data_IF_286725990159
#
_entry.id   IF_286725990159
#
_cell.length_a   1.000
_cell.length_b   1.000
_cell.length_c   1.000
_cell.angle_alpha   90.00
_cell.angle_beta   90.00
_cell.angle_gamma   90.00
#
_symmetry.space_group_name_H-M   'P 1'
#
loop_
_entity.id
_entity.type
_entity.pdbx_description
1 polymer ?
#
# COMPACT_ATOMS: atom_id res chain seq x y z
N UNK A 1 39.77 -16.33 -0.25
CA UNK A 1 39.79 -16.58 1.02
C UNK A 1 38.57 -17.47 1.26
N UNK A 2 39.68 -18.47 2.53
CA UNK A 2 38.68 -19.84 2.73
C UNK A 2 37.07 -19.44 3.23
N UNK A 3 35.74 -19.96 3.07
CA UNK A 3 34.73 -19.35 3.04
C UNK A 3 34.34 -20.25 4.40
N UNK A 4 33.62 -19.46 5.67
CA UNK A 4 33.61 -19.76 6.61
C UNK A 4 32.17 -20.89 6.74
N UNK A 5 32.02 -21.89 7.36
CA UNK A 5 31.06 -22.27 7.16
C UNK A 5 30.07 -21.98 7.87
N UNK A 6 28.49 -22.21 7.18
CA UNK A 6 27.59 -21.33 7.31
C UNK A 6 27.21 -21.75 9.27
N UNK A 7 27.31 -23.44 9.49
CA UNK A 7 27.15 -23.83 10.75
C UNK A 7 28.35 -23.00 11.93
N UNK A 8 29.14 -22.42 11.33
CA UNK A 8 30.11 -22.08 12.69
C UNK A 8 29.67 -20.22 12.39
N UNK A 9 28.39 -19.92 12.17
CA UNK A 9 27.96 -18.65 12.46
C UNK A 9 27.15 -18.65 13.13
N UNK A 10 27.27 -17.39 14.61
CA UNK A 10 26.51 -17.57 15.46
C UNK A 10 25.53 -15.85 15.30
N UNK A 11 24.56 -15.76 15.28
CA UNK A 11 23.89 -14.55 15.53
C UNK A 11 23.38 -14.41 16.59
N UNK A 12 23.69 -13.18 17.17
CA UNK A 12 22.88 -12.52 18.74
C UNK A 12 21.74 -11.09 18.01
N UNK A 13 21.25 -10.84 18.80
CA UNK A 13 20.57 -9.45 19.24
C UNK A 13 20.15 -8.81 20.64
N UNK A 14 21.24 -7.80 21.03
CA UNK A 14 21.25 -7.36 22.02
C UNK A 14 22.03 -8.38 23.20
N UNK A 15 22.82 -9.22 22.66
CA UNK A 15 23.91 -10.49 23.36
C UNK A 15 22.71 -12.12 23.21
N UNK A 16 21.65 -11.82 22.85
CA UNK A 16 20.40 -12.90 23.15
C UNK A 16 20.62 -13.56 21.57
N UNK A 17 20.96 -15.26 21.81
CA UNK A 17 21.38 -15.78 20.55
C UNK A 17 20.31 -15.90 19.87
N UNK A 18 19.98 -15.75 18.66
CA UNK A 18 18.81 -15.58 17.48
C UNK A 18 19.26 -16.73 16.52
N UNK A 19 20.42 -17.42 16.59
CA UNK A 19 21.08 -18.20 15.48
C UNK A 19 19.98 -18.99 14.48
N UNK A 20 19.05 -19.77 15.32
CA UNK A 20 17.86 -20.68 14.99
C UNK A 20 16.87 -19.82 14.45
N UNK A 21 16.71 -18.82 13.92
CA UNK A 21 15.68 -17.48 13.08
C UNK A 21 16.78 -18.10 12.02
N UNK A 22 17.56 -18.31 11.58
CA UNK A 22 18.42 -18.87 10.29
C UNK A 22 18.47 -19.44 9.73
N UNK A 23 18.14 -20.18 8.31
CA UNK A 23 18.51 -21.02 7.71
C UNK A 23 19.38 -20.70 6.44
N UNK A 24 20.08 -21.96 6.04
CA UNK A 24 20.92 -21.89 4.61
C UNK A 24 20.04 -21.54 3.69
N UNK A 25 20.31 -20.52 2.91
CA UNK A 25 19.56 -20.32 1.80
C UNK A 25 19.20 -21.54 0.70
N UNK A 26 17.79 -21.47 0.32
CA UNK A 26 17.63 -22.89 -0.55
C UNK A 26 18.68 -22.51 -1.67
N UNK A 27 18.74 -21.41 -2.13
CA UNK A 27 19.31 -21.54 -3.83
C UNK A 27 20.73 -21.76 -3.93
N UNK A 28 21.51 -21.88 -2.36
CA UNK A 28 22.69 -22.31 -2.51
C UNK A 28 23.74 -21.37 -2.41
N UNK A 29 23.49 -19.80 -2.52
CA UNK A 29 24.61 -18.42 -2.32
C UNK A 29 25.35 -18.36 -1.13
N UNK A 30 25.41 -19.72 -0.31
CA UNK A 30 26.19 -19.73 0.53
C UNK A 30 26.07 -18.75 1.83
N UNK A 31 24.76 -18.39 1.82
CA UNK A 31 24.38 -17.16 3.04
C UNK A 31 23.15 -17.97 3.96
N UNK A 32 23.10 -17.23 5.13
CA UNK A 32 21.96 -17.79 6.19
C UNK A 32 21.21 -16.93 5.64
N UNK A 33 20.13 -16.90 5.86
CA UNK A 33 18.58 -15.76 5.54
C UNK A 33 17.63 -15.94 6.86
N UNK A 34 16.86 -15.42 7.77
CA UNK A 34 16.23 -15.46 8.58
C UNK A 34 15.40 -13.83 8.80
N UNK A 35 14.43 -14.20 9.60
CA UNK A 35 13.75 -12.79 10.70
C UNK A 35 13.96 -13.39 12.10
N UNK A 36 14.00 -11.77 11.92
CA UNK A 36 14.34 -11.60 13.18
C UNK A 36 12.58 -10.94 14.37
N UNK A 37 12.13 -11.53 15.08
CA UNK A 37 11.14 -10.86 15.07
C UNK A 37 11.21 -10.23 17.04
N UNK A 38 10.22 -9.61 17.11
CA UNK A 38 9.73 -9.37 19.09
C UNK A 38 10.84 -8.44 19.16
N UNK A 39 11.79 -7.62 18.68
CA UNK A 39 12.59 -6.97 19.17
C UNK A 39 11.44 -5.40 19.56
N UNK A 40 12.31 -4.86 20.62
CA UNK A 40 11.69 -4.14 21.46
C UNK A 40 11.86 -2.81 20.60
N UNK A 41 11.02 -1.61 20.93
CA UNK A 41 11.34 -0.03 20.52
C UNK A 41 12.22 0.50 20.49
N UNK A 42 12.69 1.12 19.39
CA UNK A 42 14.22 1.81 19.90
C UNK A 42 15.48 0.74 19.29
N UNK A 43 16.50 1.12 19.45
CA UNK A 43 17.74 0.40 18.78
C UNK A 43 18.09 -0.73 19.27
N UNK A 44 18.26 -1.80 18.60
CA UNK A 44 18.68 -3.00 18.84
C UNK A 44 19.95 -3.33 17.78
N UNK A 45 20.82 -4.04 18.54
CA UNK A 45 22.53 -4.34 17.96
C UNK A 45 22.56 -6.24 17.31
N UNK A 46 22.25 -5.97 16.01
CA UNK A 46 22.65 -7.40 15.63
C UNK A 46 24.04 -7.68 15.40
N UNK A 47 24.66 -8.79 15.48
CA UNK A 47 25.85 -9.39 15.62
C UNK A 47 26.29 -10.50 15.56
N UNK A 48 26.51 -10.42 13.67
CA UNK A 48 27.06 -12.17 13.53
C UNK A 48 28.77 -12.41 13.80
N UNK A 49 28.89 -13.22 13.86
CA UNK A 49 30.27 -14.12 14.40
C UNK A 49 30.29 -15.34 13.31
N UNK A 50 31.70 -14.99 12.95
CA UNK A 50 32.15 -16.41 12.55
C UNK A 50 33.30 -17.18 13.41
N UNK A 51 33.30 -18.47 13.38
CA UNK A 51 35.02 -18.86 13.71
C UNK A 51 35.56 -19.47 12.45
N UNK A 52 36.26 -18.78 12.30
CA UNK A 52 37.40 -19.10 10.81
C UNK A 52 38.39 -20.21 11.33
N UNK A 53 38.91 -20.70 10.79
CA UNK A 53 39.74 -22.14 10.56
C UNK A 53 41.61 -21.19 11.37
N UNK A 54 41.44 -21.45 12.56
CA UNK A 54 42.32 -20.86 12.92
C UNK A 54 42.37 -20.18 14.23
N UNK A 55 43.28 -20.13 15.26
CA UNK A 55 42.90 -19.10 16.32
C UNK A 55 43.14 -17.76 15.99
N UNK A 56 43.41 -17.44 14.98
CA UNK A 56 43.44 -16.09 14.77
C UNK A 56 42.72 -14.71 14.34
N UNK A 57 41.72 -15.57 13.73
CA UNK A 57 40.50 -15.00 12.67
C UNK A 57 39.28 -15.18 13.14
N UNK A 58 38.69 -14.07 13.74
CA UNK A 58 36.98 -13.93 14.22
C UNK A 58 36.57 -13.42 13.56
N UNK A 59 35.75 -14.07 12.79
CA UNK A 59 35.08 -12.79 11.46
C UNK A 59 33.94 -11.82 12.37
N UNK A 60 33.35 -10.60 12.72
CA UNK A 60 32.39 -10.37 13.47
C UNK A 60 32.07 -9.19 12.58
N UNK A 61 30.86 -8.90 12.33
CA UNK A 61 30.24 -7.86 11.58
C UNK A 61 28.71 -7.62 12.82
N UNK A 62 28.20 -6.31 12.46
CA UNK A 62 27.05 -5.57 13.11
C UNK A 62 26.09 -4.82 12.67
N UNK A 63 25.09 -5.17 12.52
CA UNK A 63 23.97 -3.94 12.39
C UNK A 63 23.18 -3.56 13.36
N UNK A 64 22.62 -2.08 13.51
CA UNK A 64 21.64 -1.76 14.11
C UNK A 64 20.95 -1.72 13.59
N UNK A 65 19.99 -2.22 14.48
CA UNK A 65 18.31 -2.42 13.75
C UNK A 65 17.37 -1.41 14.67
N UNK A 66 16.71 -0.51 13.91
CA UNK A 66 15.75 0.57 15.15
C UNK A 66 14.66 0.20 14.67
N UNK A 67 13.74 -0.58 15.97
CA UNK A 67 12.56 -0.51 15.77
C UNK A 67 11.28 0.35 16.06
N UNK A 68 10.25 0.36 15.22
CA UNK A 68 9.91 1.51 15.40
C UNK A 68 8.04 1.11 15.76
N UNK A 69 7.46 2.33 16.02
CA UNK A 69 5.90 1.85 16.68
C UNK A 69 5.15 1.50 15.63
N UNK A 70 4.43 1.19 15.62
CA UNK A 70 3.20 0.57 14.44
C UNK A 70 2.86 1.54 14.11
N UNK A 71 2.56 2.81 15.07
CA UNK A 71 1.75 4.00 14.21
C UNK A 71 2.44 5.43 13.55
N UNK A 72 3.98 4.69 13.45
CA UNK A 72 5.23 5.41 13.03
C UNK A 72 5.33 6.35 14.03
N UNK A 73 6.21 7.80 13.34
CA UNK A 73 6.55 7.83 11.68
C UNK A 73 8.24 7.00 11.85
N UNK A 74 8.82 6.80 10.88
CA UNK A 74 10.27 6.03 11.23
C UNK A 74 11.10 7.04 10.73
N UNK A 75 10.65 7.75 9.58
CA UNK A 75 11.06 8.57 8.23
C UNK A 75 10.66 9.60 7.81
N UNK A 76 9.40 10.05 7.74
CA UNK A 76 8.41 10.73 7.25
C UNK A 76 8.54 12.06 7.78
N UNK A 77 9.47 12.31 8.58
CA UNK A 77 9.06 13.54 9.72
C UNK A 77 8.27 13.07 10.62
N UNK A 78 7.76 14.60 11.03
CA UNK A 78 6.28 15.02 11.84
C UNK A 78 5.27 14.43 11.50
N UNK A 79 4.05 14.38 12.05
CA UNK A 79 2.93 14.06 12.00
C UNK A 79 2.15 15.19 11.65
N UNK A 80 1.30 14.60 10.44
CA UNK A 80 0.65 16.00 9.74
C UNK A 80 -0.60 16.13 10.69
N UNK A 81 -0.72 17.45 11.20
CA UNK A 81 -1.99 18.04 11.57
C UNK A 81 -2.65 19.15 11.10
N UNK A 82 -4.18 19.53 11.47
CA UNK A 82 -4.86 18.23 12.11
C UNK A 82 -5.09 17.35 11.23
N UNK A 83 -5.51 15.93 11.84
CA UNK A 83 -5.34 14.68 11.05
C UNK A 83 -7.32 14.37 11.27
N UNK A 84 -7.79 13.86 10.37
CA UNK A 84 -9.05 13.22 10.51
C UNK A 84 -9.10 11.95 10.25
N UNK A 85 -9.40 10.92 11.19
CA UNK A 85 -9.59 9.83 11.26
C UNK A 85 -10.88 8.98 10.56
N UNK A 86 -11.27 7.83 9.78
CA UNK A 86 -11.93 7.71 8.51
C UNK A 86 -13.28 7.38 9.63
N UNK A 87 -14.11 7.47 8.92
CA UNK A 87 -15.93 7.81 9.41
C UNK A 87 -16.26 6.20 9.04
N UNK A 88 -17.42 5.58 9.61
CA UNK A 88 -18.05 4.53 9.95
C UNK A 88 -18.00 4.31 8.16
N UNK A 89 -18.42 5.34 6.71
CA UNK A 89 -18.52 5.52 5.88
C UNK A 89 -17.37 4.97 5.32
N UNK A 90 -16.35 5.79 5.45
CA UNK A 90 -14.67 5.81 4.89
C UNK A 90 -14.34 4.14 5.19
N UNK A 91 -14.29 3.70 6.33
CA UNK A 91 -13.92 2.36 6.51
C UNK A 91 -15.19 1.49 6.67
N UNK A 92 -16.52 1.40 5.71
CA UNK A 92 -17.24 0.98 5.34
C UNK A 92 -16.71 -0.50 4.60
N UNK A 93 -17.16 -1.51 5.00
CA UNK A 93 -16.89 -2.68 4.50
C UNK A 93 -15.33 -3.66 4.73
N UNK A 94 -15.08 -2.83 5.82
CA UNK A 94 -13.75 -3.42 6.54
C UNK A 94 -14.21 -4.12 7.78
N UNK A 95 -15.34 -4.12 8.04
CA UNK A 95 -15.81 -4.34 9.70
C UNK A 95 -15.01 -4.12 10.84
N UNK A 96 -14.45 -3.05 10.70
CA UNK A 96 -13.23 -2.78 12.13
C UNK A 96 -14.25 -2.02 12.90
N UNK A 97 -13.81 -2.53 14.03
CA UNK A 97 -14.38 -1.58 15.10
C UNK A 97 -14.53 -0.04 14.77
N UNK A 98 -15.22 0.63 15.19
CA UNK A 98 -15.24 2.37 15.66
C UNK A 98 -13.91 2.78 15.37
N UNK A 99 -13.21 3.43 14.61
CA UNK A 99 -12.10 4.44 14.72
C UNK A 99 -12.43 5.74 15.64
N UNK A 100 -12.14 5.97 16.77
CA UNK A 100 -12.34 7.20 17.36
C UNK A 100 -11.38 8.10 16.92
N UNK A 101 -11.56 9.34 17.34
CA UNK A 101 -10.83 10.68 16.75
C UNK A 101 -9.34 10.72 17.53
N UNK A 102 -8.50 10.39 17.25
CA UNK A 102 -7.22 10.74 17.97
C UNK A 102 -5.85 11.11 16.63
N UNK A 103 -4.90 11.19 17.85
CA UNK A 103 -3.87 11.20 16.42
C UNK A 103 -3.19 10.23 15.84
N UNK A 104 -3.81 8.80 16.55
CA UNK A 104 -3.19 7.91 15.84
C UNK A 104 -4.13 7.35 14.92
N UNK A 105 -5.89 7.47 15.38
CA UNK A 105 -6.72 6.75 14.44
C UNK A 105 -6.85 5.35 14.73
N UNK A 106 -6.38 5.12 15.45
CA UNK A 106 -6.34 3.59 16.13
C UNK A 106 -7.50 2.52 16.42
N UNK A 107 -7.24 1.49 16.05
CA UNK A 107 -8.33 0.48 16.49
C UNK A 107 -7.80 -1.20 16.47
N UNK A 108 -8.76 -2.00 16.69
CA UNK A 108 -8.03 -3.41 17.25
C UNK A 108 -7.72 -3.98 15.79
N UNK A 109 -7.06 -4.97 15.68
CA UNK A 109 -6.85 -6.00 14.41
C UNK A 109 -7.73 -6.76 14.33
N UNK A 110 -8.59 -7.08 12.83
CA UNK A 110 -9.71 -7.67 12.49
C UNK A 110 -9.19 -8.69 11.99
N UNK A 111 -9.27 -10.63 12.38
CA UNK A 111 -9.34 -11.42 11.77
C UNK A 111 -10.73 -11.59 11.17
N UNK A 112 -10.83 -12.32 9.95
CA UNK A 112 -12.40 -13.08 9.41
C UNK A 112 -11.71 -13.75 8.39
N UNK A 113 -12.73 -14.79 8.00
CA UNK A 113 -12.99 -15.31 6.97
C UNK A 113 -13.70 -14.60 5.59
N UNK A 114 -13.63 -14.64 4.20
CA UNK A 114 -14.59 -14.38 3.07
C UNK A 114 -14.44 -15.60 1.60
N UNK A 115 -15.51 -15.76 1.67
CA UNK A 115 -15.46 -16.56 0.15
C UNK A 115 -16.41 -15.89 -1.64
N UNK A 116 -15.61 -16.17 -2.23
CA UNK A 116 -16.19 -15.96 -3.13
C UNK A 116 -17.37 -16.35 -3.58
N UNK A 117 -19.06 -15.73 -3.69
CA UNK A 117 -19.78 -17.11 -4.24
C UNK A 117 -19.83 -17.24 -5.67
N UNK A 118 -20.75 -18.16 -6.26
CA UNK A 118 -20.68 -18.56 -7.70
C UNK A 118 -21.68 -16.76 -8.29
N UNK A 119 -22.32 -15.83 -8.07
CA UNK A 119 -22.61 -15.05 -8.03
C UNK A 119 -21.82 -14.10 -8.21
N UNK A 120 -20.71 -13.99 -8.00
CA UNK A 120 -19.63 -12.54 -7.85
C UNK A 120 -19.66 -11.89 -6.42
N UNK A 121 -20.23 -12.60 -5.26
CA UNK A 121 -20.47 -11.50 -4.39
C UNK A 121 -19.17 -12.36 -3.36
N UNK A 122 -18.61 -11.02 -2.27
CA UNK A 122 -17.93 -11.12 -1.24
C UNK A 122 -18.58 -11.52 -0.12
N UNK A 123 -19.25 -12.93 0.65
CA UNK A 123 -19.73 -13.37 1.47
C UNK A 123 -18.66 -13.78 2.83
N UNK A 124 -19.27 -13.75 4.22
CA UNK A 124 -18.66 -14.02 5.00
C UNK A 124 -18.65 -15.70 5.01
N UNK A 125 -17.84 -16.25 5.46
CA UNK A 125 -17.41 -17.56 5.41
C UNK A 125 -16.82 -17.90 7.10
N UNK A 126 -17.89 -18.97 7.84
CA UNK A 126 -17.96 -19.47 9.35
C UNK A 126 -17.17 -20.65 8.49
N UNK A 127 -15.55 -21.53 8.95
CA UNK A 127 -15.48 -22.25 9.04
C UNK A 127 -16.33 -23.47 10.07
N UNK A 128 -16.89 -22.94 10.86
CA UNK A 128 -17.85 -24.34 11.83
C UNK A 128 -19.03 -24.09 11.26
N UNK A 129 -19.70 -23.17 10.09
CA UNK A 129 -21.10 -23.45 9.43
C UNK A 129 -20.36 -23.13 7.94
N UNK A 130 -19.46 -23.97 7.28
CA UNK A 130 -19.41 -23.67 5.76
C UNK A 130 -20.71 -23.67 4.97
N UNK A 131 -20.53 -22.77 3.64
CA UNK A 131 -22.08 -23.12 2.97
C UNK A 131 -21.60 -24.36 1.84
N UNK A 132 -22.66 -24.29 1.18
CA UNK A 132 -22.41 -25.76 0.47
C UNK A 132 -21.23 -25.44 -0.43
N UNK A 133 -20.50 -26.15 -0.94
CA UNK A 133 -19.12 -26.46 -1.64
C UNK A 133 -19.70 -25.25 -3.38
N UNK A 134 -20.65 -26.09 -3.60
CA UNK A 134 -21.07 -25.46 -5.00
C UNK A 134 -21.48 -24.16 -4.99
N UNK A 135 -21.63 -23.77 -3.96
CA UNK A 135 -21.53 -21.54 -3.66
C UNK A 135 -20.51 -21.08 -3.89
N UNK A 136 -19.35 -21.81 -3.72
CA UNK A 136 -18.06 -20.89 -3.83
C UNK A 136 -17.04 -21.39 -4.82
N UNK A 137 -16.97 -19.88 -5.54
CA UNK A 137 -15.86 -19.94 -6.80
C UNK A 137 -14.91 -20.57 -6.16
N UNK A 138 -14.22 -21.69 -7.45
CA UNK A 138 -13.37 -22.49 -7.60
C UNK A 138 -12.02 -21.07 -8.28
N UNK A 139 -10.88 -21.20 -8.19
CA UNK A 139 -9.59 -20.58 -8.70
C UNK A 139 -8.67 -21.49 -8.82
N UNK A 140 -7.94 -21.50 -10.40
CA UNK A 140 -6.60 -22.29 -10.58
C UNK A 140 -5.16 -21.06 -10.31
N UNK A 141 -4.98 -21.61 -9.52
CA UNK A 141 -3.38 -21.02 -8.87
C UNK A 141 -2.24 -20.94 -9.78
N UNK A 142 -1.28 -20.09 -10.16
CA UNK A 142 0.04 -20.48 -11.02
C UNK A 142 0.28 -21.64 -10.11
N UNK A 143 0.63 -22.57 -9.70
CA UNK A 143 1.16 -23.57 -9.50
C UNK A 143 0.20 -24.62 -10.00
N UNK A 144 -1.30 -24.54 -10.63
CA UNK A 144 -1.89 -25.67 -11.24
C UNK A 144 -2.39 -26.04 -9.92
N UNK A 145 -2.98 -25.57 -8.75
CA UNK A 145 -3.90 -26.07 -8.02
C UNK A 145 -5.61 -25.39 -8.58
N UNK A 146 -6.24 -26.07 -8.25
CA UNK A 146 -7.67 -25.63 -8.01
C UNK A 146 -8.56 -25.87 -6.42
N UNK A 147 -8.62 -24.45 -6.18
CA UNK A 147 -9.08 -24.58 -4.77
C UNK A 147 -10.32 -23.41 -4.84
N UNK A 148 -10.78 -23.75 -3.68
CA UNK A 148 -12.38 -22.68 -3.27
C UNK A 148 -11.50 -21.36 -3.08
N UNK A 149 -11.93 -20.29 -3.50
CA UNK A 149 -11.68 -18.55 -2.99
C UNK A 149 -12.45 -18.68 -2.19
N UNK A 150 -11.55 -19.12 -1.19
CA UNK A 150 -11.72 -18.83 0.34
C UNK A 150 -10.75 -18.25 0.91
N UNK A 151 -10.50 -16.92 1.78
CA UNK A 151 -9.81 -16.14 1.38
C UNK A 151 -9.40 -15.82 3.21
N UNK A 152 -8.95 -15.60 3.90
CA UNK A 152 -8.43 -14.87 5.41
C UNK A 152 -7.98 -13.48 5.02
N UNK A 153 -8.88 -12.71 5.88
CA UNK A 153 -8.58 -11.08 5.80
C UNK A 153 -8.61 -10.90 6.90
N UNK A 154 -6.92 -10.03 6.83
CA UNK A 154 -6.56 -9.28 8.33
C UNK A 154 -6.87 -7.91 7.67
N UNK A 155 -7.14 -7.05 9.14
CA UNK A 155 -7.74 -5.16 8.41
C UNK A 155 -7.04 -4.97 10.05
N UNK A 156 -6.80 -3.85 9.80
CA UNK A 156 -6.42 -2.65 11.15
C UNK A 156 -5.59 -1.08 10.58
N UNK A 157 -4.83 -0.85 11.61
CA UNK A 157 -4.55 0.50 11.38
C UNK A 157 -3.11 0.51 11.35
N UNK A 158 -1.97 0.88 10.94
CA UNK A 158 -0.65 1.21 10.70
C UNK A 158 -0.04 2.29 10.06
N UNK A 159 0.18 3.13 10.80
CA UNK A 159 0.98 4.09 10.48
C UNK A 159 -0.33 5.35 10.23
N UNK A 160 -1.27 4.97 11.28
CA UNK A 160 -2.65 5.97 11.39
C UNK A 160 -3.71 5.48 9.90
N UNK A 161 -2.84 4.54 9.21
CA UNK A 161 -3.50 4.19 7.73
C UNK A 161 -3.80 2.81 8.05
N UNK A 162 -5.26 2.60 7.47
CA UNK A 162 -6.13 1.51 7.35
C UNK A 162 -5.61 0.50 6.56
N UNK A 163 -5.25 -0.73 6.63
CA UNK A 163 -4.41 -1.51 6.25
C UNK A 163 -5.27 -2.59 6.22
N UNK A 164 -4.63 -3.33 4.82
CA UNK A 164 -5.16 -5.16 4.29
C UNK A 164 -4.03 -6.04 3.99
N UNK A 165 -4.29 -7.14 4.82
CA UNK A 165 -3.52 -8.60 3.55
C UNK A 165 -5.03 -9.69 4.20
N UNK A 166 -4.90 -10.18 2.69
CA UNK A 166 -5.72 -10.78 2.26
C UNK A 166 -4.96 -12.48 1.37
N UNK A 167 -5.44 -13.93 1.47
CA UNK A 167 -4.63 -14.64 1.13
C UNK A 167 -5.84 -15.48 1.17
N UNK A 168 -5.48 -16.17 -0.09
CA UNK A 168 -6.10 -17.88 -0.08
C UNK A 168 -5.94 -18.75 0.91
N UNK A 169 -6.97 -19.47 1.85
CA UNK A 169 -7.36 -19.92 2.98
C UNK A 169 -7.98 -21.51 2.87
N UNK A 170 -8.08 -21.96 2.03
CA UNK A 170 -9.10 -23.00 1.52
C UNK A 170 -9.56 -24.03 2.39
N UNK A 171 -8.41 -24.40 3.53
CA UNK A 171 -8.55 -25.16 4.92
C UNK A 171 -8.01 -24.89 6.26
N UNK A 172 -8.31 -23.29 5.85
CA UNK A 172 -8.37 -22.64 7.52
C UNK A 172 -9.29 -23.13 8.81
N UNK A 173 -9.16 -23.75 9.44
CA UNK A 173 -9.85 -23.79 10.73
C UNK A 173 -9.98 -23.29 11.87
N UNK A 174 -9.32 -22.71 11.77
CA UNK A 174 -8.73 -21.12 12.55
C UNK A 174 -8.27 -19.83 12.50
N UNK A 175 -7.70 -19.00 13.34
CA UNK A 175 -7.13 -17.79 13.28
C UNK A 175 -5.98 -17.94 12.39
N UNK A 176 -5.53 -18.54 12.58
CA UNK A 176 -3.51 -18.77 11.76
C UNK A 176 -4.04 -18.95 10.76
N UNK A 177 -2.86 -18.21 9.71
CA UNK A 177 -2.38 -18.30 8.44
C UNK A 177 -2.66 -19.90 7.74
N UNK A 178 -3.36 -20.33 7.08
CA UNK A 178 -3.14 -21.25 5.90
C UNK A 178 -2.46 -21.34 4.60
N UNK A 179 -1.36 -21.26 4.50
CA UNK A 179 -0.27 -21.58 3.42
C UNK A 179 -0.52 -22.45 2.15
N UNK A 180 -1.45 -23.24 1.94
CA UNK A 180 -1.63 -24.52 1.43
C UNK A 180 -2.24 -23.79 -0.16
N UNK A 181 -2.63 -23.09 -0.23
CA UNK A 181 -3.33 -22.00 -1.74
C UNK A 181 -2.25 -21.00 -1.39
N UNK A 182 -1.29 -20.49 -1.10
CA UNK A 182 -0.49 -19.69 -1.10
C UNK A 182 0.62 -20.06 -2.10
N UNK A 183 1.11 -19.39 -2.98
CA UNK A 183 2.26 -19.38 -4.12
C UNK A 183 3.83 -18.69 -3.64
N UNK A 184 3.88 -18.20 -2.80
CA UNK A 184 4.91 -17.95 -2.18
C UNK A 184 5.65 -16.37 -2.61
N UNK A 185 3.96 -16.13 -3.14
CA UNK A 185 4.45 -14.16 -3.60
C UNK A 185 3.23 -13.47 -2.95
N UNK A 186 4.20 -11.89 -3.13
CA UNK A 186 2.67 -11.33 -2.65
C UNK A 186 2.62 -9.97 -3.73
N UNK A 187 1.57 -9.71 -3.80
CA UNK A 187 0.88 -8.73 -4.11
C UNK A 187 0.65 -7.01 -3.41
N UNK A 188 1.43 -6.25 -4.01
CA UNK A 188 1.47 -4.77 -2.80
C UNK A 188 0.23 -4.17 -4.16
N UNK A 189 -1.31 -3.52 -3.92
CA UNK A 189 -2.23 -2.49 -4.61
C UNK A 189 -2.03 -1.40 -4.19
N UNK A 190 -1.71 -0.44 -5.05
CA UNK A 190 -1.27 0.75 -5.12
C UNK A 190 -2.85 1.42 -5.69
N UNK A 191 -2.59 2.31 -5.45
CA UNK A 191 -3.85 3.41 -6.08
C UNK A 191 -3.75 4.75 -6.01
N UNK A 192 -4.43 5.44 -7.41
CA UNK A 192 -4.17 6.74 -8.08
C UNK A 192 -4.84 8.01 -7.30
N UNK A 193 -5.20 8.74 -7.83
CA UNK A 193 -5.62 9.90 -7.31
C UNK A 193 -4.73 11.27 -6.90
N UNK A 194 -5.71 11.88 -6.57
CA UNK A 194 -4.87 13.20 -5.60
C UNK A 194 -5.35 14.20 -4.58
N UNK A 195 -4.60 14.06 -3.63
CA UNK A 195 -5.29 14.59 -2.63
C UNK A 195 -4.09 15.43 -1.50
N UNK A 196 -4.25 16.20 -0.78
CA UNK A 196 -3.79 17.30 -0.01
C UNK A 196 -3.39 16.45 1.31
N UNK A 197 -3.75 14.94 1.67
CA UNK A 197 -3.90 14.69 3.01
C UNK A 197 -4.66 14.79 4.17
N UNK A 198 -3.87 14.90 5.34
CA UNK A 198 -4.93 15.41 6.70
C UNK A 198 -5.96 14.12 6.91
N UNK A 199 -5.83 12.91 6.04
CA UNK A 199 -7.08 12.12 6.49
C UNK A 199 -6.27 10.81 7.05
N UNK A 200 -7.63 9.93 7.15
CA UNK A 200 -6.74 8.24 7.06
C UNK A 200 -7.65 7.66 5.71
N UNK A 201 -8.03 8.51 5.09
CA UNK A 201 -8.60 7.71 3.94
C UNK A 201 -9.68 7.03 4.17
N UNK A 202 -10.19 6.28 2.70
CA UNK A 202 -11.16 5.41 2.93
C UNK A 202 -10.68 3.79 2.20
N UNK A 203 -11.69 2.44 2.59
CA UNK A 203 -11.24 1.64 2.23
C UNK A 203 -11.70 1.27 0.74
N UNK A 204 -10.75 0.77 0.03
CA UNK A 204 -11.43 -0.26 -1.10
C UNK A 204 -11.22 -1.62 -1.50
N UNK A 205 -12.27 -1.64 -1.35
CA UNK A 205 -12.69 -3.47 -1.79
C UNK A 205 -12.14 -4.09 -2.79
N UNK A 206 -11.58 -3.25 -3.71
CA UNK A 206 -11.30 -3.66 -4.84
C UNK A 206 -9.50 -3.92 -4.91
N UNK A 207 -9.42 -2.55 -4.58
CA UNK A 207 -7.85 -3.15 -4.04
C UNK A 207 -7.15 -3.77 -2.90
N UNK A 208 -8.40 -3.70 -2.04
CA UNK A 208 -7.89 -4.99 -0.55
C UNK A 208 -8.07 -6.27 -1.30
N UNK A 209 -8.52 -6.69 -2.23
CA UNK A 209 -8.91 -8.33 -2.64
C UNK A 209 -9.38 -8.26 -3.73
N UNK A 210 -7.77 -7.78 -4.48
CA UNK A 210 -7.43 -8.35 -5.80
C UNK A 210 -7.64 -9.20 -5.87
N UNK A 211 -8.90 -9.67 -6.74
CA UNK A 211 -9.18 -11.04 -7.51
C UNK A 211 -8.18 -11.85 -8.09
N UNK A 212 -7.46 -10.79 -9.42
CA UNK A 212 -6.66 -11.05 -10.58
C UNK A 212 -5.90 -12.07 -8.86
N UNK A 213 -5.03 -11.57 -8.13
CA UNK A 213 -3.92 -11.87 -7.34
C UNK A 213 -4.42 -13.02 -6.89
N UNK A 214 -5.67 -13.12 -5.90
CA UNK A 214 -5.59 -13.86 -4.97
C UNK A 214 -6.34 -14.85 -5.47
N UNK A 215 -6.73 -15.05 -7.07
CA UNK A 215 -7.28 -16.43 -7.81
C UNK A 215 -6.14 -16.74 -8.41
N UNK A 216 -4.77 -16.12 -8.34
CA UNK A 216 -3.42 -16.86 -9.28
C UNK A 216 -2.64 -17.38 -7.93
N UNK A 217 -3.15 -17.36 -6.52
CA UNK A 217 -2.39 -17.66 -5.51
C UNK A 217 -1.77 -16.47 -4.50
N UNK A 218 -1.41 -15.36 -5.49
CA UNK A 218 -0.78 -14.06 -4.19
C UNK A 218 -1.41 -13.83 -2.74
N UNK A 219 -0.72 -13.84 -2.46
CA UNK A 219 -1.15 -12.92 -0.73
C UNK A 219 -1.23 -11.24 -1.16
N UNK A 220 -1.87 -10.74 -0.67
CA UNK A 220 -2.74 -9.18 -1.32
C UNK A 220 -2.45 -8.18 0.24
N UNK A 221 -1.46 -7.59 -0.35
CA UNK A 221 -1.64 -6.17 1.04
C UNK A 221 -2.10 -4.69 0.45
N UNK A 222 -2.46 -3.99 1.02
CA UNK A 222 -2.98 -2.70 0.78
C UNK A 222 -2.98 -1.84 2.10
N UNK A 223 -2.85 -0.79 1.97
CA UNK A 223 -2.93 0.36 2.97
C UNK A 223 -3.88 1.81 2.44
N UNK A 224 -4.46 2.59 2.54
CA UNK A 224 -5.40 3.41 2.75
C UNK A 224 -4.01 4.78 2.40
N UNK A 225 -2.83 4.74 3.06
CA UNK A 225 -1.98 5.61 3.14
C UNK A 225 -1.03 5.41 1.94
N UNK A 226 -1.42 4.25 1.20
CA UNK A 226 -0.66 3.76 -0.15
C UNK A 226 -1.79 4.58 -1.52
N UNK A 227 -2.59 5.19 -1.32
CA UNK A 227 -2.88 5.59 -2.53
C UNK A 227 -2.99 7.83 -2.33
N UNK A 228 -2.54 7.50 -3.65
CA UNK A 228 -2.64 9.26 -3.67
C UNK A 228 -3.84 9.78 -3.99
N UNK A 229 -4.82 9.42 -3.79
CA UNK A 229 -5.89 10.15 -3.63
C UNK A 229 -6.23 10.43 -2.09
N UNK A 230 -5.49 9.84 -1.11
CA UNK A 230 -5.98 10.03 0.51
C UNK A 230 -4.94 11.46 0.43
N UNK A 231 -3.40 11.21 0.29
CA UNK A 231 -2.61 12.20 0.29
C UNK A 231 -1.41 12.13 -1.13
N UNK A 232 -0.75 13.18 -1.27
CA UNK A 232 0.30 12.92 -2.36
C UNK A 232 1.87 12.59 -1.29
N UNK A 233 1.95 13.21 0.03
CA UNK A 233 3.11 12.32 0.03
C UNK A 233 3.87 11.39 0.11
N UNK A 234 4.53 10.77 -0.96
CA UNK A 234 5.15 9.85 -1.40
C UNK A 234 6.55 9.53 -0.28
N UNK A 235 6.59 10.24 0.78
CA UNK A 235 7.96 9.62 1.59
C UNK A 235 7.00 9.21 2.45
N UNK A 236 5.81 9.55 2.83
CA UNK A 236 4.86 9.14 4.06
C UNK A 236 4.47 7.47 3.53
N UNK A 237 3.97 7.47 2.31
CA UNK A 237 3.11 6.63 1.53
C UNK A 237 4.40 5.62 1.39
N UNK A 238 5.77 5.86 0.99
CA UNK A 238 6.63 4.62 1.25
C UNK A 238 7.11 3.87 2.75
N UNK A 239 7.29 5.16 3.71
CA UNK A 239 7.02 4.81 5.04
C UNK A 239 5.98 4.01 5.63
N UNK A 240 4.97 4.17 4.96
CA UNK A 240 3.34 2.99 5.19
C UNK A 240 3.48 1.85 4.20
N UNK A 241 4.01 1.85 3.42
CA UNK A 241 4.33 0.67 2.24
C UNK A 241 5.07 -0.11 2.91
N UNK A 242 6.63 0.35 3.71
CA UNK A 242 7.56 -0.48 4.05
C UNK A 242 6.69 -1.28 5.84
N UNK A 243 5.83 -0.64 6.29
CA UNK A 243 5.07 -0.66 7.89
C UNK A 243 4.42 -1.96 7.05
N UNK A 244 3.73 -1.72 6.39
CA UNK A 244 2.65 -3.33 5.93
C UNK A 244 3.14 -3.95 4.88
N UNK A 245 4.41 -4.49 4.13
CA UNK A 245 5.34 -5.34 4.19
C UNK A 245 5.83 -5.77 5.44
N UNK A 246 6.71 -5.31 6.42
CA UNK A 246 6.97 -5.38 7.57
C UNK A 246 5.98 -6.47 8.51
N UNK A 247 4.73 -6.21 8.26
CA UNK A 247 3.40 -6.47 9.47
C UNK A 247 3.22 -8.10 8.84
N UNK A 248 3.33 -7.87 6.95
CA UNK A 248 3.30 -9.42 6.56
C UNK A 248 4.39 -10.34 6.36
N UNK A 249 5.29 -10.06 6.25
CA UNK A 249 6.78 -10.90 6.84
C UNK A 249 6.73 -11.31 8.48
N UNK A 250 6.90 -10.54 9.53
CA UNK A 250 6.17 -10.94 10.70
C UNK A 250 5.53 -11.61 11.00
N UNK A 251 3.88 -11.31 10.68
CA UNK A 251 2.91 -12.12 11.01
C UNK A 251 2.87 -13.47 10.12
N UNK A 252 3.07 -13.31 8.71
CA UNK A 252 3.23 -14.82 7.69
C UNK A 252 4.20 -15.29 7.73
N UNK A 253 5.04 -14.74 6.07
CA UNK A 253 6.17 -15.35 5.82
C UNK A 253 6.96 -14.62 5.32
N UNK A 254 8.09 -14.64 4.97
CA UNK A 254 9.15 -13.73 4.04
C UNK A 254 8.41 -14.40 2.34
N UNK A 255 8.18 -13.39 1.22
CA UNK A 255 7.58 -13.97 0.29
C UNK A 255 8.89 -13.56 -0.76
N UNK A 256 8.73 -15.19 -1.46
CA UNK A 256 10.08 -15.11 -2.69
C UNK A 256 10.21 -13.30 -3.94
N UNK A 257 9.04 -12.77 -3.95
CA UNK A 257 8.97 -11.45 -4.28
C UNK A 257 7.85 -11.20 -4.64
N UNK A 258 7.98 -9.66 -4.09
CA UNK A 258 6.68 -8.72 -3.68
C UNK A 258 6.47 -8.08 -5.40
N UNK A 259 5.58 -7.78 -6.31
CA UNK A 259 4.64 -7.26 -7.28
C UNK A 259 3.56 -6.09 -7.00
N UNK A 260 4.00 -4.99 -7.11
CA UNK A 260 3.54 -3.89 -6.92
C UNK A 260 2.24 -3.65 -7.87
N UNK A 261 1.19 -3.46 -7.79
CA UNK A 261 0.32 -3.22 -8.93
C UNK A 261 -0.50 -1.78 -8.49
N UNK A 262 -0.99 -1.10 -10.14
CA UNK A 262 -1.56 0.03 -9.44
C UNK A 262 -1.54 1.00 -11.20
N UNK A 263 -2.32 2.12 -10.95
CA UNK A 263 -2.51 2.82 -12.03
C UNK A 263 -2.55 4.19 -11.55
N UNK A 264 -2.39 5.32 -12.28
CA UNK A 264 -2.07 6.45 -12.20
C UNK A 264 -0.83 7.06 -11.10
N UNK A 265 -1.49 7.57 -10.26
CA UNK A 265 -0.70 7.76 -8.69
C UNK A 265 0.11 6.20 -8.14
N UNK A 266 -1.01 5.32 -8.64
CA UNK A 266 -0.21 3.96 -8.04
C UNK A 266 0.72 3.28 -8.85
N UNK A 267 1.06 4.03 -9.98
CA UNK A 267 2.42 3.99 -10.88
C UNK A 267 3.34 4.72 -10.50
N UNK A 268 3.12 5.73 -10.05
CA UNK A 268 4.04 6.63 -9.47
C UNK A 268 4.75 6.06 -8.37
N UNK A 269 4.25 5.75 -7.75
CA UNK A 269 4.24 4.87 -5.98
C UNK A 269 5.29 3.60 -6.72
N UNK A 270 5.39 2.74 -7.65
CA UNK A 270 5.75 1.71 -7.80
C UNK A 270 7.37 2.29 -8.72
N UNK A 271 7.25 3.27 -9.16
CA UNK A 271 8.99 3.86 -9.80
C UNK A 271 9.58 4.59 -8.51
N UNK A 272 8.84 5.27 -7.77
CA UNK A 272 9.59 6.42 -6.46
C UNK A 272 9.84 5.31 -5.77
N UNK A 273 8.84 4.00 -5.67
CA UNK A 273 9.03 3.06 -4.10
C UNK A 273 10.19 1.77 -4.77
N UNK A 274 10.08 1.67 -5.87
CA UNK A 274 11.28 0.81 -6.16
C UNK A 274 12.56 1.06 -6.22
N UNK A 275 13.22 2.42 -6.85
CA UNK A 275 13.92 3.28 -6.74
C UNK A 275 14.38 3.78 -5.41
N UNK A 276 13.65 4.26 -4.37
CA UNK A 276 14.06 4.73 -3.47
C UNK A 276 14.39 3.98 -1.95
N UNK A 277 13.52 2.54 -2.34
CA UNK A 277 13.16 1.57 -0.94
C UNK A 277 13.58 0.27 -1.66
N UNK A 278 14.46 0.03 -1.38
CA UNK A 278 15.28 -1.54 -2.41
C UNK A 278 14.84 -2.68 -1.01
N UNK A 279 14.41 -3.66 -1.35
CA UNK A 279 13.59 -4.71 -0.99
C UNK A 279 12.00 -4.73 -0.74
N UNK A 280 11.31 -3.35 -1.07
CA UNK A 280 9.80 -3.28 -0.91
C UNK A 280 9.00 -3.93 -1.90
N UNK A 281 9.57 -3.75 -3.15
CA UNK A 281 9.44 -4.36 -4.41
C UNK A 281 10.39 -4.77 -5.12
N UNK A 282 9.85 -6.15 -5.47
CA UNK A 282 10.84 -6.59 -6.54
C UNK A 282 10.15 -6.51 -8.34
N UNK A 283 9.34 -5.83 -8.51
CA UNK A 283 8.58 -6.01 -10.08
C UNK A 283 6.95 -5.05 -9.83
N UNK A 284 7.05 -4.37 -10.88
CA UNK A 284 5.52 -3.72 -10.93
C UNK A 284 5.13 -3.90 -12.14
N UNK A 285 3.68 -3.18 -11.76
CA UNK A 285 3.23 -3.53 -13.49
C UNK A 285 2.23 -2.03 -12.99
N UNK A 286 2.99 -0.75 -13.52
CA UNK A 286 2.36 0.32 -13.50
C UNK A 286 1.73 0.21 -14.87
N UNK A 287 0.17 0.75 -13.94
CA UNK A 287 -0.92 1.12 -15.50
C UNK A 287 -0.91 2.76 -15.31
N UNK A 288 -1.46 2.97 -16.83
CA UNK A 288 -1.89 4.50 -16.70
C UNK A 288 -0.80 5.35 -16.04
N UNK A 289 0.68 5.26 -16.89
CA UNK A 289 1.96 5.34 -15.99
C UNK A 289 2.20 6.78 -16.95
N UNK A 290 2.60 7.44 -16.38
CA UNK A 290 3.21 9.09 -16.84
C UNK A 290 5.08 8.96 -16.40
N UNK A 291 5.90 8.60 -17.04
CA UNK A 291 7.27 8.38 -16.24
C UNK A 291 7.82 9.85 -16.46
N UNK A 292 7.57 10.63 -17.36
CA UNK A 292 7.81 11.97 -17.07
C UNK A 292 7.27 12.81 -16.04
N UNK A 293 7.43 13.09 -15.21
CA UNK A 293 6.87 13.62 -14.36
C UNK A 293 7.10 15.17 -14.50
N UNK A 294 8.08 15.90 -14.26
CA UNK A 294 8.50 17.12 -15.11
C UNK A 294 8.06 17.64 -15.70
N UNK A 295 7.80 16.97 -17.45
CA UNK A 295 6.87 17.72 -18.13
C UNK A 295 5.39 17.63 -17.68
N UNK A 296 5.20 17.05 -17.18
CA UNK A 296 3.36 17.00 -17.03
C UNK A 296 3.92 17.70 -16.01
N UNK A 297 4.45 18.19 -14.97
CA UNK A 297 4.23 19.31 -13.78
C UNK A 297 4.14 20.69 -14.35
N UNK A 298 5.15 20.92 -15.41
CA UNK A 298 5.36 22.07 -16.38
C UNK A 298 3.89 22.05 -16.97
N UNK A 299 3.05 21.41 -17.71
CA UNK A 299 1.98 21.63 -18.12
C UNK A 299 0.83 21.73 -17.39
N UNK A 300 0.22 21.20 -15.78
CA UNK A 300 -0.03 21.38 -15.28
C UNK A 300 0.05 22.74 -14.47
N UNK A 301 1.03 23.31 -14.40
CA UNK A 301 1.67 24.76 -14.23
C UNK A 301 0.56 25.34 -14.51
N UNK A 302 1.54 25.33 -16.19
CA UNK A 302 0.89 27.10 -16.91
C UNK A 302 -0.34 26.14 -16.93
N UNK A 303 -0.94 25.62 -16.85
CA UNK A 303 -2.60 25.21 -17.26
C UNK A 303 -3.46 25.83 -16.41
N UNK A 304 -2.97 26.26 -14.63
CA UNK A 304 -3.55 27.07 -13.80
C UNK A 304 -3.47 28.59 -13.86
N UNK A 305 -1.94 28.93 -14.97
CA UNK A 305 -2.45 30.35 -15.02
C UNK A 305 -3.06 30.62 -16.16
N UNK A 306 -3.60 29.46 -17.19
CA UNK A 306 -4.38 29.65 -17.95
C UNK A 306 -5.53 30.19 -17.41
N UNK A 307 -6.39 29.60 -16.54
CA UNK A 307 -7.87 29.06 -15.92
C UNK A 307 -7.81 30.48 -15.19
N UNK A 308 -6.35 30.71 -14.51
CA UNK A 308 -6.64 32.29 -13.51
C UNK A 308 -7.27 33.32 -14.57
N UNK A 309 -6.33 33.20 -16.02
CA UNK A 309 -6.56 34.69 -16.95
C UNK A 309 -8.40 34.28 -17.29
N UNK A 310 -8.54 33.07 -17.41
CA UNK A 310 -9.90 32.75 -18.02
C UNK A 310 -11.32 33.16 -16.77
N UNK A 311 -10.32 33.08 -15.95
CA UNK A 311 -11.45 33.12 -14.90
C UNK A 311 -11.44 34.92 -14.66
N UNK A 312 -10.59 35.89 -14.55
CA UNK A 312 -10.35 37.12 -14.91
C UNK A 312 -11.16 37.75 -15.73
N UNK A 313 -11.08 37.05 -17.03
CA UNK A 313 -12.11 37.59 -17.60
C UNK A 313 -13.57 37.66 -17.65
N UNK A 314 -14.24 36.13 -17.39
CA UNK A 314 -15.42 36.29 -16.85
C UNK A 314 -15.82 37.20 -15.69
N UNK A 315 -15.17 37.12 -14.63
CA UNK A 315 -15.05 38.50 -13.77
C UNK A 315 -15.17 40.02 -14.18
N UNK A 316 -14.54 40.12 -15.50
CA UNK A 316 -14.61 41.39 -16.15
C UNK A 316 -16.06 41.45 -16.97
N UNK A 317 -16.04 40.73 -16.96
CA UNK A 317 -17.47 40.61 -18.61
C UNK A 317 -18.52 39.17 -18.06
N UNK A 318 -19.43 39.64 -17.50
CA UNK A 318 -20.53 38.38 -17.57
C UNK A 318 -21.27 38.02 -18.90
N UNK A 319 -20.90 38.39 -19.89
CA UNK A 319 -21.07 37.36 -21.33
C UNK A 319 -19.86 37.28 -21.89
N UNK A 320 -18.80 36.92 -21.06
CA UNK A 320 -17.52 36.09 -21.86
C UNK A 320 -17.63 35.03 -22.35
N UNK A 321 -16.65 34.82 -23.22
CA UNK A 321 -16.97 33.32 -24.01
C UNK A 321 -16.83 32.36 -23.05
N UNK A 322 -16.22 32.28 -22.21
CA UNK A 322 -14.85 31.72 -20.70
C UNK A 322 -16.25 31.09 -20.20
N UNK A 323 -17.01 31.70 -19.74
CA UNK A 323 -17.86 31.07 -18.80
C UNK A 323 -18.55 29.72 -19.44
N UNK A 324 -18.17 29.14 -20.15
CA UNK A 324 -18.46 27.85 -20.80
C UNK A 324 -17.19 26.86 -20.84
N UNK A 325 -17.06 25.98 -19.79
CA UNK A 325 -15.80 24.59 -20.28
C UNK A 325 -15.74 24.10 -21.87
N UNK A 326 -16.88 24.32 -22.99
CA UNK A 326 -16.88 23.97 -24.25
C UNK A 326 -15.93 24.77 -24.54
N UNK A 327 -15.82 26.45 -24.31
CA UNK A 327 -14.93 27.31 -25.00
C UNK A 327 -13.75 26.73 -24.16
N UNK A 328 -13.62 26.55 -22.95
CA UNK A 328 -12.06 26.50 -22.19
C UNK A 328 -11.67 25.07 -23.00
N UNK A 329 -12.05 24.44 -23.44
CA UNK A 329 -11.58 23.05 -23.99
C UNK A 329 -10.79 23.13 -25.25
N UNK A 330 -11.49 24.17 -25.95
CA UNK A 330 -10.45 24.44 -26.48
C UNK A 330 -9.45 25.29 -26.90
N UNK A 331 -9.20 25.85 -25.76
CA UNK A 331 -7.54 26.17 -25.12
C UNK A 331 -6.71 24.93 -24.27
N UNK A 332 -7.93 24.45 -23.72
CA UNK A 332 -7.05 23.28 -22.13
C UNK A 332 -7.10 22.20 -22.97
N UNK A 333 -7.57 21.72 -24.10
CA UNK A 333 -7.21 20.62 -25.08
C UNK A 333 -8.09 19.68 -24.07
N UNK A 334 -7.99 18.32 -23.95
CA UNK A 334 -8.04 17.03 -23.10
C UNK A 334 -7.94 17.12 -21.51
N UNK A 335 -7.38 18.56 -20.83
CA UNK A 335 -7.52 18.63 -19.39
C UNK A 335 -8.77 19.33 -19.09
N UNK A 336 -9.61 19.73 -20.02
CA UNK A 336 -10.55 20.15 -19.74
C UNK A 336 -12.34 19.35 -19.93
N UNK A 337 -13.01 19.60 -19.23
CA UNK A 337 -14.06 18.71 -19.26
C UNK A 337 -15.39 19.37 -19.23
N UNK A 338 -16.89 19.79 -20.19
CA UNK A 338 -17.79 19.90 -19.97
C UNK A 338 -18.84 19.07 -19.08
N UNK A 339 -18.38 17.62 -18.62
CA UNK A 339 -18.99 16.62 -17.89
C UNK A 339 -18.68 16.20 -16.80
N UNK A 340 -17.20 16.69 -16.39
CA UNK A 340 -16.69 16.13 -15.11
C UNK A 340 -17.29 17.22 -13.85
N UNK A 341 -17.41 16.55 -13.14
CA UNK A 341 -18.35 17.62 -11.75
C UNK A 341 -16.94 18.60 -11.47
N UNK A 342 -17.56 19.93 -11.03
CA UNK A 342 -16.72 20.88 -10.72
C UNK A 342 -16.15 21.09 -9.16
N UNK A 343 -15.63 20.14 -7.92
CA UNK A 343 -15.91 20.20 -6.94
C UNK A 343 -15.91 21.74 -6.33
N UNK A 344 -15.04 22.52 -7.07
CA UNK A 344 -14.73 24.19 -6.22
C UNK A 344 -16.06 24.99 -6.76
N UNK A 345 -17.08 24.90 -7.38
CA UNK A 345 -18.54 25.45 -7.70
C UNK A 345 -19.19 26.50 -6.83
N UNK A 346 -19.23 25.50 -5.58
CA UNK A 346 -19.64 26.38 -4.34
C UNK A 346 -19.25 27.79 -4.26
N UNK A 347 -17.34 26.90 -4.09
CA UNK A 347 -16.62 28.45 -3.59
C UNK A 347 -16.28 29.35 -5.00
N UNK A 348 -16.23 28.58 -5.55
CA UNK A 348 -15.84 29.75 -6.92
C UNK A 348 -16.83 30.36 -7.84
N UNK A 349 -17.55 30.92 -7.33
CA UNK A 349 -19.28 30.86 -8.49
C UNK A 349 -19.45 31.57 -9.92
N UNK A 350 -17.80 31.88 -10.34
CA UNK A 350 -18.01 32.68 -11.09
C UNK A 350 -17.47 31.69 -12.28
N UNK A 351 -16.74 30.36 -11.65
CA UNK A 351 -16.94 29.35 -12.52
C UNK A 351 -17.64 28.55 -13.15
N UNK A 352 -17.63 27.93 -14.56
CA UNK A 352 -18.21 27.47 -15.20
C UNK A 352 -19.18 25.64 -14.77
N UNK A 353 -20.00 25.67 -14.52
CA UNK A 353 -20.97 24.46 -13.84
C UNK A 353 -21.93 24.08 -14.72
N UNK A 354 -21.76 22.67 -15.52
CA UNK A 354 -21.19 21.50 -14.84
C UNK A 354 -19.95 21.52 -15.75
N UNK A 355 -18.62 20.92 -15.08
CA UNK A 355 -17.20 20.88 -15.45
C UNK A 355 -16.48 21.17 -14.74
N UNK A 356 -14.72 20.63 -15.21
CA UNK A 356 -13.81 21.05 -14.16
C UNK A 356 -12.48 20.52 -15.69
N UNK A 357 -11.52 20.94 -15.51
CA UNK A 357 -10.38 21.02 -15.09
C UNK A 357 -9.23 19.93 -14.70
N UNK A 358 -8.17 18.82 -14.95
CA UNK A 358 -6.85 18.48 -14.45
C UNK A 358 -6.52 19.99 -13.71
N UNK A 359 -6.10 21.41 -14.47
CA UNK A 359 -5.66 22.17 -13.50
C UNK A 359 -6.06 22.85 -12.40
N UNK A 360 -7.52 22.53 -12.16
CA UNK A 360 -8.34 23.09 -11.47
C UNK A 360 -8.02 22.09 -10.34
N UNK A 361 -8.32 20.86 -10.49
CA UNK A 361 -8.18 19.47 -9.52
C UNK A 361 -6.98 19.07 -9.17
N UNK A 362 -6.12 19.14 -9.88
CA UNK A 362 -4.57 19.21 -9.37
C UNK A 362 -4.02 20.50 -8.52
N UNK A 363 -3.86 21.84 -8.73
CA UNK A 363 -3.32 22.72 -8.34
C UNK A 363 -4.38 23.29 -7.11
N UNK A 364 -5.23 23.64 -7.55
CA UNK A 364 -6.38 24.07 -6.34
C UNK A 364 -6.54 22.97 -5.22
N UNK A 365 -6.65 21.86 -5.38
CA UNK A 365 -6.63 20.55 -4.27
C UNK A 365 -5.54 20.69 -3.55
N UNK A 366 -4.40 21.49 -3.74
CA UNK A 366 -2.83 20.91 -3.05
C UNK A 366 -2.80 22.58 -3.00
N UNK A 367 -3.51 23.41 -2.80
CA UNK A 367 -3.37 24.88 -2.20
C UNK A 367 -4.03 25.35 -1.30
N UNK A 368 -3.81 25.20 -0.24
CA UNK A 368 -5.02 25.23 0.83
C UNK A 368 -5.59 26.76 0.62
#
# INVERSE_FOLDING_TARGET
>A
PASVALSAVTVTVNGTNVTSAFAADPEGNHQLEGVVTGLPLGKSKLVARAAGPGKSRRHRDSLTLTNHDIQGPMFSGPRQVPFVCATPNNAAGLGLPPIAQSETCETATVVSFRYRSTTNQWLDYDPASPPAPSTIQQVTTLDGETVPLIIRWERGVINRFMYSIAMLSPASQGPAPDFSAWNGKLLYSFSGGVAIGHTQGAASSGDMLHLAGLGLGYAVIYSSGTRTNTHYNLQLGGETAIMVKDRFVSAYAEPEYTVGVGGSGGAIQQYVYGQNHPGLLDAGVPQYSYPDMVTQTIHVGDCELVERWLDSKVLADPLSPWRTWVNRTLVEGLNASAVIPNPYAPVMPYMPTPGSSECINGWRGLSP
#
